data_IF_669024559682
#
_entry.id   IF_669024559682
#
_cell.length_a   1.000
_cell.length_b   1.000
_cell.length_c   1.000
_cell.angle_alpha   90.00
_cell.angle_beta   90.00
_cell.angle_gamma   90.00
#
_symmetry.space_group_name_H-M   'P 1'
#
loop_
_entity.id
_entity.type
_entity.pdbx_description
1 polymer ?
#
# COMPACT_ATOMS: atom_id res chain seq x y z
N UNK A 1 -8.10 -9.83 -28.16
CA UNK A 1 -8.46 -9.68 -29.54
C UNK A 1 -9.27 -7.99 -28.18
N UNK A 2 -10.22 -7.80 -27.70
CA UNK A 2 -11.26 -6.72 -27.09
C UNK A 2 -10.10 -5.86 -26.35
N UNK A 3 -9.65 -6.27 -25.64
CA UNK A 3 -8.54 -5.51 -25.01
C UNK A 3 -7.66 -4.31 -25.68
N UNK A 4 -7.30 -4.91 -26.60
CA UNK A 4 -6.67 -3.67 -27.72
C UNK A 4 -7.10 -3.39 -28.44
N UNK A 5 -8.55 -3.22 -28.81
CA UNK A 5 -9.66 -2.09 -29.06
C UNK A 5 -9.92 -1.74 -28.49
N UNK A 6 -9.84 -0.84 -27.20
CA UNK A 6 -10.18 -0.44 -26.06
C UNK A 6 -8.60 0.52 -25.68
N UNK A 7 -7.66 0.18 -26.36
CA UNK A 7 -6.85 1.20 -26.38
C UNK A 7 -5.86 0.18 -24.78
N UNK A 8 -6.21 -0.80 -24.40
CA UNK A 8 -5.32 -1.05 -23.19
C UNK A 8 -4.15 -2.50 -23.64
N UNK A 9 -3.42 -2.69 -22.39
CA UNK A 9 -2.59 -3.36 -22.73
C UNK A 9 -3.05 -4.69 -21.63
N UNK A 10 -2.86 -5.84 -22.12
CA UNK A 10 -3.52 -7.12 -21.55
C UNK A 10 -2.30 -7.81 -21.09
N UNK A 11 -1.74 -8.37 -19.94
CA UNK A 11 -0.54 -9.01 -19.13
C UNK A 11 -2.31 -10.16 -18.79
N UNK A 12 -1.66 -11.65 -19.11
CA UNK A 12 -2.27 -12.79 -18.62
C UNK A 12 -1.60 -13.07 -17.32
N UNK A 13 -2.46 -13.39 -16.37
CA UNK A 13 -1.94 -13.98 -15.42
C UNK A 13 -2.91 -15.76 -14.84
N UNK A 14 -2.09 -16.52 -14.26
CA UNK A 14 -2.90 -17.53 -13.59
C UNK A 14 -4.13 -17.32 -12.24
N UNK A 15 -5.07 -18.11 -12.19
CA UNK A 15 -5.62 -17.46 -10.96
C UNK A 15 -5.38 -18.19 -10.08
N UNK A 16 -4.89 -16.79 -9.18
CA UNK A 16 -4.02 -17.31 -7.88
C UNK A 16 -4.44 -15.86 -6.89
N UNK A 17 -4.25 -16.11 -5.61
CA UNK A 17 -4.73 -14.63 -4.87
C UNK A 17 -4.27 -13.23 -5.14
N UNK A 18 -4.82 -12.04 -5.55
CA UNK A 18 -4.36 -11.17 -5.92
C UNK A 18 -3.19 -11.38 -7.09
N UNK A 19 -3.59 -11.98 -7.61
CA UNK A 19 -3.39 -12.15 -9.57
C UNK A 19 -1.60 -11.41 -9.82
N UNK A 20 -1.16 -10.99 -10.77
CA UNK A 20 0.70 -10.42 -10.83
C UNK A 20 0.54 -8.97 -9.96
N UNK A 21 -0.42 -7.87 -9.83
CA UNK A 21 0.08 -6.68 -9.61
C UNK A 21 0.23 -6.43 -8.13
N UNK A 22 -0.30 -6.49 -7.79
CA UNK A 22 -1.48 -7.17 -5.89
C UNK A 22 -0.42 -8.00 -5.36
N UNK A 23 -0.14 -9.33 -5.74
CA UNK A 23 0.44 -10.09 -5.18
C UNK A 23 1.99 -9.63 -4.77
N UNK A 24 2.99 -8.38 -5.49
CA UNK A 24 4.14 -7.49 -5.84
C UNK A 24 3.79 -6.72 -4.98
N UNK A 25 3.03 -5.48 -5.29
CA UNK A 25 2.88 -4.51 -4.28
C UNK A 25 2.75 -4.49 -3.60
N UNK A 26 1.65 -4.99 -2.96
CA UNK A 26 0.80 -4.98 -1.48
C UNK A 26 1.87 -5.58 -0.66
N UNK A 27 2.76 -6.48 -0.30
CA UNK A 27 3.60 -6.84 0.55
C UNK A 27 4.84 -5.73 0.82
N UNK A 28 5.67 -5.62 -0.86
CA UNK A 28 6.40 -4.06 -0.47
C UNK A 28 5.64 -2.96 0.01
N UNK A 29 4.58 -2.32 -0.19
CA UNK A 29 3.56 -1.63 0.85
C UNK A 29 3.94 -1.58 2.36
N UNK A 30 2.78 -2.89 2.63
CA UNK A 30 3.23 -3.81 4.17
C UNK A 30 4.61 -3.62 4.48
N UNK A 31 5.48 -3.74 4.02
CA UNK A 31 6.83 -3.68 3.92
C UNK A 31 7.67 -2.52 4.83
N UNK A 32 6.82 -1.01 3.79
CA UNK A 32 7.09 0.10 4.28
C UNK A 32 6.75 0.31 5.55
N UNK A 33 5.45 -0.53 5.76
CA UNK A 33 4.44 0.22 7.00
C UNK A 33 5.17 -1.15 8.43
N UNK A 34 6.21 -2.02 8.24
CA UNK A 34 6.59 -2.67 8.69
C UNK A 34 7.95 -1.80 9.28
N UNK A 35 8.73 -1.43 7.94
CA UNK A 35 9.83 -0.64 8.10
C UNK A 35 9.41 0.77 9.04
N UNK A 36 8.49 1.45 8.89
CA UNK A 36 7.63 2.29 9.89
C UNK A 36 7.34 2.07 11.08
N UNK A 37 6.60 0.67 11.63
CA UNK A 37 6.63 0.14 12.87
C UNK A 37 7.71 0.15 13.71
N UNK A 38 8.64 -0.35 13.14
CA UNK A 38 9.55 -0.70 13.93
C UNK A 38 10.54 0.23 14.40
N UNK A 39 10.27 1.60 13.83
CA UNK A 39 10.94 2.95 13.94
C UNK A 39 12.29 3.32 12.94
N UNK A 40 12.24 1.86 12.13
CA UNK A 40 13.75 2.49 10.74
C UNK A 40 13.47 3.73 10.34
N UNK A 41 12.65 4.12 9.93
CA UNK A 41 12.63 5.58 9.40
C UNK A 41 11.23 6.16 9.82
N UNK A 42 11.33 7.88 9.24
CA UNK A 42 9.81 8.16 9.69
C UNK A 42 9.18 8.20 7.87
N UNK A 43 7.81 8.45 8.00
CA UNK A 43 6.97 8.50 7.00
C UNK A 43 7.62 8.86 5.80
N UNK A 44 8.07 10.21 5.89
CA UNK A 44 8.77 11.13 4.74
C UNK A 44 10.30 10.39 4.63
N UNK A 45 10.97 10.27 5.05
CA UNK A 45 12.08 9.61 4.87
C UNK A 45 12.15 7.71 3.99
N UNK A 46 11.33 7.19 4.34
CA UNK A 46 10.41 5.87 3.59
C UNK A 46 10.22 6.00 2.21
N UNK A 47 9.47 7.31 2.15
CA UNK A 47 8.91 7.35 0.57
C UNK A 47 9.70 7.97 -0.12
N UNK A 48 10.09 9.30 0.24
CA UNK A 48 11.60 9.62 -0.06
C UNK A 48 12.65 9.05 -0.41
N UNK A 49 13.55 7.66 0.15
CA UNK A 49 14.06 6.52 -0.28
C UNK A 49 13.59 5.77 -1.07
N UNK A 50 12.60 5.50 -1.12
CA UNK A 50 12.00 4.83 -2.28
C UNK A 50 11.27 5.10 -3.57
N UNK A 51 11.55 7.21 -3.67
CA UNK A 51 11.22 7.63 -4.70
C UNK A 51 12.78 7.45 -5.22
N UNK A 52 13.49 7.89 -4.59
CA UNK A 52 15.03 8.55 -5.35
C UNK A 52 15.93 7.04 -4.99
N UNK A 53 15.95 6.25 -4.10
CA UNK A 53 16.66 5.15 -4.45
C UNK A 53 16.22 3.92 -5.47
N UNK A 54 14.90 4.17 -5.78
CA UNK A 54 14.11 3.12 -6.23
C UNK A 54 13.53 3.30 -7.49
N UNK A 55 13.86 4.70 -7.61
CA UNK A 55 13.31 5.84 -8.91
C UNK A 55 11.41 5.13 -8.74
N UNK A 56 10.98 5.13 -7.61
CA UNK A 56 9.19 4.95 -7.57
C UNK A 56 8.46 6.71 -8.00
N UNK A 57 7.12 6.58 -8.64
CA UNK A 57 6.90 8.08 -9.47
C UNK A 57 6.18 8.67 -7.57
N UNK A 58 5.62 7.62 -6.57
CA UNK A 58 5.04 7.67 -5.58
C UNK A 58 5.78 6.82 -4.63
N UNK A 59 6.37 7.29 -3.16
CA UNK A 59 6.45 6.58 -1.78
C UNK A 59 5.33 5.36 -1.81
N UNK A 60 6.19 4.70 -1.10
CA UNK A 60 5.07 3.46 -0.62
C UNK A 60 3.50 3.75 0.18
N UNK A 61 4.00 4.66 1.32
CA UNK A 61 3.35 4.97 2.44
C UNK A 61 2.27 5.88 2.01
N UNK A 62 2.32 7.22 1.32
CA UNK A 62 1.85 8.30 0.38
C UNK A 62 0.74 7.14 -0.78
N UNK A 63 1.36 6.29 -1.38
CA UNK A 63 0.65 5.28 -2.31
C UNK A 63 -0.30 4.48 -1.67
N UNK A 64 -0.31 3.82 -0.43
CA UNK A 64 -1.11 3.54 0.47
C UNK A 64 -2.24 4.27 0.79
N UNK A 65 -1.97 5.61 0.98
CA UNK A 65 -3.11 6.35 1.50
C UNK A 65 -3.73 7.12 0.01
N UNK A 66 -3.21 6.63 -1.47
CA UNK A 66 -3.63 7.19 -2.39
C UNK A 66 -4.76 5.83 -2.87
N UNK A 67 -3.98 4.37 -2.51
CA UNK A 67 -5.21 3.23 -2.31
C UNK A 67 -6.46 3.47 -1.61
N UNK A 68 -6.23 3.77 -0.77
CA UNK A 68 -6.86 3.46 0.71
C UNK A 68 -6.23 2.19 2.05
N UNK A 69 -6.06 2.76 3.13
CA UNK A 69 -5.46 1.82 4.04
C UNK A 69 -6.38 0.71 4.34
N UNK A 70 -7.65 0.58 3.87
CA UNK A 70 -8.74 -0.12 4.12
C UNK A 70 -9.03 -1.17 2.87
N UNK A 71 -8.16 -0.93 2.07
CA UNK A 71 -8.08 -1.91 0.81
C UNK A 71 -6.79 -2.37 0.60
N UNK A 72 -5.90 -1.91 1.72
CA UNK A 72 -4.50 -2.13 1.16
C UNK A 72 -4.37 -3.67 2.62
N UNK A 73 -5.23 -3.52 3.73
CA UNK A 73 -5.63 -4.46 4.71
C UNK A 73 -6.27 -5.58 4.25
N UNK A 74 -7.87 -5.17 3.22
CA UNK A 74 -8.02 -6.06 2.53
C UNK A 74 -7.77 -7.09 2.01
N UNK A 75 -6.80 -6.89 0.57
CA UNK A 75 -6.01 -7.43 -0.33
C UNK A 75 -4.59 -8.25 0.89
N UNK A 76 -3.95 -7.33 1.83
CA UNK A 76 -3.49 -7.98 2.25
C UNK A 76 -3.81 -9.53 3.47
N UNK A 77 -5.22 -9.36 3.75
CA UNK A 77 -5.92 -10.62 4.22
C UNK A 77 -6.03 -11.51 3.13
N UNK A 78 -6.65 -11.17 2.01
CA UNK A 78 -7.15 -12.10 0.90
C UNK A 78 -5.70 -13.21 0.80
N UNK A 79 -3.71 -11.97 0.34
CA UNK A 79 -2.81 -12.85 0.18
C UNK A 79 -2.79 -14.04 1.71
N UNK A 80 -2.77 -13.44 2.68
CA UNK A 80 -2.65 -14.76 4.03
C UNK A 80 -3.60 -15.51 3.86
N UNK A 81 -4.96 -15.65 3.60
CA UNK A 81 -5.87 -16.83 4.07
C UNK A 81 -5.50 -17.63 2.55
N UNK A 82 -5.70 -16.91 1.57
CA UNK A 82 -5.76 -17.43 -0.01
C UNK A 82 -4.31 -18.45 0.07
N UNK A 83 -2.91 -18.07 0.89
CA UNK A 83 -1.96 -18.46 0.81
C UNK A 83 -1.50 -19.59 1.91
N UNK A 84 -2.30 -19.28 2.94
CA UNK A 84 -1.96 -19.92 4.42
C UNK A 84 -0.79 -19.40 4.37
N UNK A 85 -0.20 -18.28 4.17
CA UNK A 85 1.47 -18.50 4.77
C UNK A 85 1.45 -16.86 5.29
N UNK A 86 1.90 -17.12 6.75
CA UNK A 86 2.36 -15.89 7.57
C UNK A 86 3.19 -15.39 7.17
N UNK A 87 3.87 -15.54 5.96
CA UNK A 87 4.74 -14.08 4.91
C UNK A 87 3.94 -12.72 4.72
N UNK A 88 2.79 -13.30 4.67
CA UNK A 88 1.90 -12.31 4.12
C UNK A 88 0.84 -11.75 4.86
N UNK A 89 1.18 -12.16 6.43
CA UNK A 89 0.36 -11.37 7.44
C UNK A 89 0.39 -9.66 7.59
N UNK A 90 -0.52 -9.13 7.61
CA UNK A 90 -0.57 -7.51 7.41
C UNK A 90 -0.06 -7.37 9.19
N UNK A 91 0.39 -5.92 8.56
CA UNK A 91 1.27 -5.11 9.39
C UNK A 91 0.69 -4.53 10.57
N UNK A 92 0.70 -5.05 12.07
CA UNK A 92 -0.21 -4.65 13.04
C UNK A 92 -0.39 -2.98 13.08
N UNK A 93 0.32 -2.31 12.33
CA UNK A 93 -0.03 -0.65 12.70
C UNK A 93 -1.11 -0.67 11.59
N UNK A 94 -0.90 -0.88 10.39
CA UNK A 94 -1.93 -1.00 9.11
C UNK A 94 -3.26 -1.33 9.87
N UNK A 95 -3.44 -2.35 10.92
CA UNK A 95 -5.13 -2.87 11.30
C UNK A 95 -4.89 -1.91 12.03
N UNK A 96 -4.39 -1.07 13.13
CA UNK A 96 -4.96 -0.12 14.08
C UNK A 96 -5.32 1.01 13.22
N UNK A 97 -4.28 1.74 12.18
CA UNK A 97 -4.69 3.12 11.40
C UNK A 97 -6.52 2.58 10.76
N UNK A 98 -6.39 1.46 10.20
CA UNK A 98 -8.11 0.69 9.59
C UNK A 98 -9.04 1.28 10.87
N UNK A 99 -8.60 0.62 12.00
CA UNK A 99 -9.47 0.26 13.21
C UNK A 99 -9.88 2.19 12.79
N UNK A 100 -8.73 2.89 13.43
CA UNK A 100 -8.95 3.91 14.11
C UNK A 100 -9.60 5.06 12.71
N UNK A 101 -10.37 4.44 12.01
CA UNK A 101 -10.71 5.23 10.33
C UNK A 101 -9.61 5.98 9.47
N UNK A 102 -8.20 5.79 9.89
CA UNK A 102 -7.45 6.41 9.15
C UNK A 102 -7.42 5.80 7.94
N UNK A 103 -7.86 5.97 6.39
CA UNK A 103 -8.25 5.14 5.84
C UNK A 103 -7.22 6.36 4.22
N UNK A 104 -6.69 6.97 4.75
CA UNK A 104 -5.63 7.77 3.70
C UNK A 104 -6.59 9.03 3.34
N UNK A 105 -6.51 9.19 1.96
CA UNK A 105 -6.79 10.27 1.21
C UNK A 105 -8.64 10.60 1.52
N UNK A 106 -9.06 9.67 1.15
CA UNK A 106 -10.42 9.43 1.53
C UNK A 106 -11.20 9.88 2.53
N UNK A 107 -10.60 9.69 3.55
CA UNK A 107 -10.69 10.55 5.57
C UNK A 107 -10.00 11.30 5.62
N UNK A 108 -9.29 11.87 4.83
CA UNK A 108 -8.29 12.95 4.81
C UNK A 108 -6.90 12.94 5.74
N UNK A 109 -6.90 11.57 5.94
CA UNK A 109 -5.91 11.10 7.21
C UNK A 109 -5.53 10.08 6.95
N UNK A 110 -4.19 9.41 6.78
CA UNK A 110 -3.63 8.41 6.95
C UNK A 110 -2.12 8.49 7.31
N UNK A 111 -1.12 7.65 6.88
CA UNK A 111 0.37 8.08 6.89
C UNK A 111 0.53 9.18 6.86
N UNK A 112 -0.23 9.88 6.32
CA UNK A 112 -0.01 11.57 5.60
C UNK A 112 -1.62 12.52 6.52
N UNK A 113 -1.46 13.30 6.94
CA UNK A 113 -2.54 14.69 6.99
C UNK A 113 -2.96 15.12 5.40
N UNK A 114 -4.22 15.59 5.52
CA UNK A 114 -4.19 15.78 4.19
C UNK A 114 -5.53 16.61 4.11
N UNK A 115 -5.21 17.46 5.54
CA UNK A 115 -6.97 18.59 5.71
C UNK A 115 -5.94 20.31 5.40
N UNK A 116 -4.49 20.02 5.24
CA UNK A 116 -4.11 21.10 4.68
C UNK A 116 -4.01 21.50 3.20
N UNK A 117 -3.45 22.31 2.84
CA UNK A 117 -3.46 22.82 1.55
C UNK A 117 -1.39 21.52 0.79
N UNK A 118 -0.58 21.34 1.81
CA UNK A 118 0.54 19.97 1.74
C UNK A 118 0.16 18.79 2.71
N UNK A 119 0.07 17.98 1.87
CA UNK A 119 0.17 16.93 3.12
C UNK A 119 1.12 16.93 3.97
N UNK A 120 1.06 16.54 5.14
CA UNK A 120 1.66 16.32 6.48
C UNK A 120 2.31 14.77 7.18
N UNK A 121 3.55 14.37 6.92
CA UNK A 121 3.44 13.08 7.46
C UNK A 121 3.06 13.03 8.84
N UNK A 122 2.41 12.22 9.44
CA UNK A 122 1.61 11.87 10.82
C UNK A 122 2.84 11.28 11.75
N UNK A 123 3.45 10.86 11.18
CA UNK A 123 4.86 10.33 12.18
C UNK A 123 6.53 10.47 11.47
#
# INVERSE_FOLDING_TARGET
AVVRKLGKTAASAEDFPAFIVNRILMPMINEAVYTLYEGVGSVKSIDESLKLGANHPMGPLELADFIGLDTCLAIMNVLHDGLADTKYRPCPLLTKYVEAGWLGRKTQRGFYDYRGEVPVPTR
#
